data_IF_912751928055
#
_entry.id   IF_912751928055
#
_cell.length_a   1.000
_cell.length_b   1.000
_cell.length_c   1.000
_cell.angle_alpha   90.00
_cell.angle_beta   90.00
_cell.angle_gamma   90.00
#
_symmetry.space_group_name_H-M   'P 1'
#
loop_
_entity.id
_entity.type
_entity.pdbx_description
1 polymer ?
#
# COMPACT_ATOMS: atom_id res chain seq x y z
N UNK A 1 8.27 52.48 -89.02
CA UNK A 1 9.79 51.86 -89.05
C UNK A 1 9.12 51.34 -87.15
N UNK A 2 8.81 49.80 -87.10
CA UNK A 2 8.23 49.17 -85.94
C UNK A 2 9.24 48.25 -85.02
N UNK A 3 10.00 48.87 -84.45
CA UNK A 3 11.14 47.91 -83.35
C UNK A 3 10.33 46.86 -82.47
N UNK A 4 10.62 45.78 -83.50
CA UNK A 4 10.37 44.43 -82.55
C UNK A 4 11.31 44.16 -81.50
N UNK A 5 10.44 44.46 -80.03
CA UNK A 5 11.18 44.16 -78.98
C UNK A 5 11.16 42.44 -78.37
N UNK A 6 12.61 42.35 -78.04
CA UNK A 6 12.68 40.09 -77.96
C UNK A 6 12.88 40.53 -76.47
N UNK A 7 11.94 39.76 -75.87
CA UNK A 7 11.86 39.92 -74.93
C UNK A 7 12.35 37.90 -74.22
N UNK A 8 13.22 38.35 -73.59
CA UNK A 8 14.41 37.00 -72.73
C UNK A 8 13.01 35.87 -72.43
N UNK A 9 13.37 34.51 -73.14
CA UNK A 9 12.47 33.23 -72.95
C UNK A 9 12.96 32.91 -71.52
N UNK A 10 12.39 32.95 -70.36
CA UNK A 10 12.78 32.72 -69.30
C UNK A 10 12.70 31.03 -69.27
N UNK A 11 13.85 30.57 -69.16
CA UNK A 11 13.81 28.70 -68.23
C UNK A 11 13.12 28.52 -67.25
N UNK A 12 12.15 28.15 -67.22
CA UNK A 12 11.42 27.10 -66.08
C UNK A 12 12.30 26.38 -65.63
N UNK A 13 13.05 25.83 -64.38
CA UNK A 13 13.90 25.08 -63.49
C UNK A 13 12.98 23.90 -63.90
N UNK A 14 13.60 23.23 -63.97
CA UNK A 14 13.02 21.79 -64.24
C UNK A 14 12.34 20.85 -63.08
N UNK A 15 11.10 20.61 -62.92
CA UNK A 15 10.39 20.08 -62.05
C UNK A 15 11.41 18.43 -61.47
N UNK A 16 12.13 18.63 -60.45
CA UNK A 16 12.69 17.51 -59.57
C UNK A 16 11.63 16.45 -59.16
N UNK A 17 11.69 15.67 -60.11
CA UNK A 17 10.33 14.79 -59.88
C UNK A 17 10.86 13.59 -59.01
N UNK A 18 10.75 13.97 -57.73
CA UNK A 18 11.35 12.62 -56.58
C UNK A 18 10.70 11.32 -57.11
N UNK A 19 11.19 10.09 -57.35
CA UNK A 19 10.94 8.77 -57.53
C UNK A 19 10.17 8.74 -56.14
N UNK A 20 8.89 8.31 -56.37
CA UNK A 20 8.22 8.10 -55.14
C UNK A 20 8.84 6.21 -55.14
N UNK A 21 9.68 6.26 -53.82
CA UNK A 21 10.09 4.98 -53.49
C UNK A 21 8.64 4.37 -52.86
N UNK A 22 8.23 3.23 -53.10
CA UNK A 22 7.33 2.32 -52.90
C UNK A 22 7.97 1.49 -51.98
N UNK A 23 7.01 1.67 -50.66
CA UNK A 23 7.68 -0.04 -49.45
C UNK A 23 7.89 -1.07 -49.94
N UNK A 24 8.92 -1.82 -49.98
CA UNK A 24 9.27 -2.83 -50.30
C UNK A 24 8.71 -4.08 -49.46
N UNK A 25 8.07 -5.39 -49.90
CA UNK A 25 7.08 -6.03 -49.14
C UNK A 25 8.01 -6.33 -48.00
N UNK A 26 9.31 -6.60 -47.91
CA UNK A 26 10.31 -7.16 -46.88
C UNK A 26 9.80 -6.18 -45.60
N UNK A 27 10.08 -4.76 -46.03
CA UNK A 27 9.97 -3.38 -45.13
C UNK A 27 8.38 -3.64 -44.45
N UNK A 28 7.62 -3.99 -44.95
CA UNK A 28 6.33 -3.69 -44.14
C UNK A 28 5.78 -5.22 -43.95
N UNK A 29 6.80 -6.37 -43.71
CA UNK A 29 6.57 -7.76 -42.92
C UNK A 29 7.54 -7.13 -41.71
N UNK A 30 8.67 -6.74 -41.90
CA UNK A 30 9.53 -6.25 -40.85
C UNK A 30 8.97 -5.22 -40.09
N UNK A 31 8.33 -4.10 -40.66
CA UNK A 31 7.18 -3.16 -39.66
C UNK A 31 6.37 -3.68 -39.07
N UNK A 32 5.62 -4.42 -39.56
CA UNK A 32 4.41 -5.16 -38.53
C UNK A 32 4.77 -6.47 -37.64
N UNK A 33 6.00 -7.16 -37.88
CA UNK A 33 6.70 -7.48 -37.12
C UNK A 33 7.23 -7.14 -35.55
N UNK A 34 7.89 -5.54 -35.92
CA UNK A 34 8.14 -5.01 -34.58
C UNK A 34 7.06 -4.30 -33.89
N UNK A 35 6.55 -3.85 -34.76
CA UNK A 35 4.71 -3.22 -34.44
C UNK A 35 4.18 -4.16 -33.12
N UNK A 36 4.30 -5.83 -33.35
CA UNK A 36 3.48 -6.82 -33.03
C UNK A 36 4.43 -6.89 -31.62
N UNK A 37 5.73 -6.70 -31.69
CA UNK A 37 6.70 -7.32 -30.44
C UNK A 37 6.41 -5.74 -29.60
N UNK A 38 6.27 -4.84 -29.83
CA UNK A 38 5.72 -3.75 -29.33
C UNK A 38 4.38 -3.68 -28.76
N UNK A 39 3.35 -3.77 -28.68
CA UNK A 39 2.06 -4.08 -28.80
C UNK A 39 2.05 -5.32 -27.49
N UNK A 40 3.16 -6.45 -27.71
CA UNK A 40 2.82 -7.08 -26.84
C UNK A 40 3.54 -6.98 -25.35
N UNK A 41 4.95 -6.05 -25.86
CA UNK A 41 5.00 -5.75 -24.52
C UNK A 41 4.24 -4.40 -23.20
N UNK A 42 3.86 -3.59 -24.08
CA UNK A 42 2.64 -2.88 -23.60
C UNK A 42 1.42 -3.04 -22.99
N UNK A 43 0.92 -4.77 -23.68
CA UNK A 43 0.23 -5.34 -23.11
C UNK A 43 0.71 -5.95 -21.49
N UNK A 44 1.59 -6.56 -21.77
CA UNK A 44 2.73 -7.04 -20.44
C UNK A 44 2.56 -6.01 -19.80
N UNK A 45 2.93 -5.05 -19.48
CA UNK A 45 3.33 -4.12 -19.11
C UNK A 45 2.04 -3.55 -18.12
N UNK A 46 1.29 -3.22 -19.24
CA UNK A 46 -0.75 -2.56 -18.27
C UNK A 46 -0.61 -3.81 -17.90
N UNK A 47 -1.07 -5.45 -17.63
CA UNK A 47 -1.21 -6.44 -16.85
C UNK A 47 -0.60 -6.32 -15.53
N UNK A 48 0.88 -6.19 -15.57
CA UNK A 48 1.80 -5.87 -14.34
C UNK A 48 1.21 -4.53 -13.96
N UNK A 49 1.35 -4.03 -14.15
CA UNK A 49 1.10 -2.29 -13.55
C UNK A 49 -0.60 -2.38 -12.65
N UNK A 50 -1.50 -2.90 -13.62
CA UNK A 50 -3.10 -3.49 -12.96
C UNK A 50 -2.37 -4.25 -11.58
N UNK A 51 -2.16 -5.52 -11.61
CA UNK A 51 -1.54 -6.15 -10.75
C UNK A 51 -0.75 -5.52 -9.74
N UNK A 52 0.34 -5.00 -9.76
CA UNK A 52 0.49 -3.96 -8.77
C UNK A 52 -0.15 -2.85 -8.32
N UNK A 53 -0.91 -2.41 -8.66
CA UNK A 53 -2.27 -1.52 -8.46
C UNK A 53 -2.81 -2.04 -7.43
N UNK A 54 -3.28 -3.48 -7.58
CA UNK A 54 -3.98 -4.32 -7.02
C UNK A 54 -3.90 -4.67 -5.46
N UNK A 55 -2.46 -4.82 -5.56
CA UNK A 55 -1.38 -5.37 -4.43
C UNK A 55 -1.14 -4.12 -3.38
N UNK A 56 -1.21 -2.84 -3.98
CA UNK A 56 -0.97 -1.71 -3.10
C UNK A 56 -2.21 -1.33 -2.83
N UNK A 57 -3.48 -1.48 -3.35
CA UNK A 57 -4.52 -1.20 -2.70
C UNK A 57 -5.09 -2.11 -1.33
N UNK A 58 -4.80 -3.37 -1.38
CA UNK A 58 -5.19 -4.40 -0.92
C UNK A 58 -4.09 -4.05 0.91
N UNK A 59 -2.89 -3.94 0.34
CA UNK A 59 -1.70 -3.60 1.36
C UNK A 59 -1.97 -2.13 2.22
N UNK A 60 -2.46 -0.94 1.14
CA UNK A 60 -2.87 0.10 2.17
C UNK A 60 -3.66 -0.11 2.81
N UNK A 61 -4.99 -0.60 2.58
CA UNK A 61 -6.74 -1.05 3.54
C UNK A 61 -5.99 -1.75 4.63
N UNK A 62 -5.27 -2.71 4.25
CA UNK A 62 -4.51 -3.54 5.89
C UNK A 62 -4.11 -2.45 6.51
N UNK A 63 -2.76 -2.09 5.78
CA UNK A 63 -2.38 -1.09 6.90
C UNK A 63 -3.30 -0.06 8.13
N UNK A 64 -4.65 0.59 7.11
CA UNK A 64 -5.50 1.37 7.47
C UNK A 64 -6.08 0.81 8.44
N UNK A 65 -6.46 -0.51 8.59
CA UNK A 65 -6.70 -1.54 9.61
C UNK A 65 -6.07 -1.05 10.72
N UNK A 66 -4.92 -1.74 10.37
CA UNK A 66 -4.18 -1.99 11.38
C UNK A 66 -3.97 -0.10 12.60
N UNK A 67 -3.78 0.76 11.76
CA UNK A 67 -3.85 1.80 12.37
C UNK A 67 -5.17 2.29 12.76
N UNK A 68 -6.31 1.61 12.65
CA UNK A 68 -7.22 2.20 13.50
C UNK A 68 -7.10 1.29 14.30
N UNK A 69 -6.76 0.18 14.75
CA UNK A 69 -6.38 -0.72 15.61
C UNK A 69 -5.75 0.07 16.85
N UNK A 70 -4.68 0.49 16.26
CA UNK A 70 -3.57 1.45 17.50
C UNK A 70 -4.76 2.79 17.90
N UNK A 71 -5.50 3.18 17.04
CA UNK A 71 -5.67 4.59 17.44
C UNK A 71 -7.33 4.28 18.27
N UNK A 72 -7.81 3.01 18.25
CA UNK A 72 -8.86 2.68 19.64
C UNK A 72 -8.08 2.52 20.46
N UNK A 73 -6.67 1.93 20.67
CA UNK A 73 -6.11 1.75 21.81
C UNK A 73 -5.69 2.87 22.81
N UNK A 74 -4.87 4.19 22.14
CA UNK A 74 -4.73 5.12 22.38
C UNK A 74 -5.57 5.58 23.15
N UNK A 75 -7.09 5.40 22.81
CA UNK A 75 -8.26 5.80 23.57
C UNK A 75 -8.27 4.72 25.00
N UNK A 76 -7.57 4.29 25.03
CA UNK A 76 -8.02 3.53 26.44
C UNK A 76 -6.79 4.02 27.63
N UNK A 77 -7.08 3.93 28.67
CA UNK A 77 -6.97 4.37 29.66
C UNK A 77 -5.94 3.47 30.26
N UNK A 78 -4.53 4.04 30.62
CA UNK A 78 -3.76 3.04 30.98
C UNK A 78 -2.77 3.95 32.36
N UNK A 79 -3.48 4.13 33.31
CA UNK A 79 -3.23 4.73 35.05
C UNK A 79 -2.35 3.64 36.09
N UNK A 80 -1.75 3.74 36.47
CA UNK A 80 -1.19 3.01 37.81
C UNK A 80 -1.37 3.82 39.13
N UNK A 81 -1.43 4.91 38.89
CA UNK A 81 -1.46 6.04 39.90
C UNK A 81 -2.21 5.88 41.19
N UNK A 82 -3.67 4.95 40.74
CA UNK A 82 -4.59 5.25 41.72
C UNK A 82 -4.56 3.71 42.05
N UNK A 83 -4.75 3.26 43.39
CA UNK A 83 -4.79 2.35 44.04
C UNK A 83 -5.28 0.87 43.54
N UNK A 84 -6.36 1.58 42.59
CA UNK A 84 -6.91 0.19 41.51
C UNK A 84 -6.46 0.44 40.23
N UNK A 85 -5.37 0.66 39.88
CA UNK A 85 -4.54 0.36 38.56
C UNK A 85 -5.37 -0.33 37.41
N UNK A 86 -5.88 0.63 36.31
CA UNK A 86 -6.63 0.77 35.31
C UNK A 86 -5.97 0.70 34.41
N UNK A 87 -5.74 -0.76 33.68
CA UNK A 87 -5.23 -0.85 32.60
C UNK A 87 -6.31 -1.47 31.43
N UNK A 88 -6.56 -0.86 30.29
CA UNK A 88 -7.76 -0.47 29.51
C UNK A 88 -7.06 -1.04 28.11
N UNK A 89 -5.56 -1.06 28.04
CA UNK A 89 -5.23 -1.61 27.28
C UNK A 89 -5.05 -3.23 27.19
N UNK A 90 -4.63 -4.27 28.43
CA UNK A 90 -5.06 -5.31 28.55
C UNK A 90 -6.58 -5.83 28.41
N UNK A 91 -7.55 -5.07 28.40
CA UNK A 91 -8.67 -5.40 28.51
C UNK A 91 -9.73 -5.20 27.82
N UNK A 92 -8.91 -4.32 26.45
CA UNK A 92 -9.84 -4.56 25.05
C UNK A 92 -10.52 -5.68 24.72
N UNK A 93 -11.90 -5.64 24.91
CA UNK A 93 -12.91 -6.30 24.52
C UNK A 93 -12.78 -6.64 22.76
N UNK A 94 -11.44 -5.91 22.25
CA UNK A 94 -11.59 -6.07 20.76
C UNK A 94 -11.26 -7.39 20.44
N UNK A 95 -10.93 -8.25 21.50
CA UNK A 95 -10.18 -9.37 20.67
C UNK A 95 -10.37 -10.62 22.32
N UNK A 96 -10.19 -11.76 22.00
CA UNK A 96 -10.77 -12.69 22.77
C UNK A 96 -9.00 -12.85 23.34
N UNK A 97 -8.62 -12.37 24.28
CA UNK A 97 -7.06 -12.58 24.41
C UNK A 97 -6.63 -13.47 25.12
N UNK A 98 -5.87 -14.08 24.78
CA UNK A 98 -5.13 -15.06 25.96
C UNK A 98 -4.07 -14.82 26.40
N UNK A 99 -3.94 -14.34 28.03
CA UNK A 99 -2.81 -13.41 28.62
C UNK A 99 -1.90 -14.68 28.95
N UNK A 100 -0.95 -14.34 28.49
CA UNK A 100 0.58 -15.58 28.97
C UNK A 100 1.11 -14.93 30.26
N UNK A 101 0.88 -14.92 31.67
CA UNK A 101 1.40 -14.38 32.57
C UNK A 101 3.03 -14.56 32.94
N UNK A 102 3.83 -15.53 32.17
CA UNK A 102 5.27 -15.59 31.92
C UNK A 102 5.73 -14.86 31.12
N UNK A 103 4.82 -14.40 29.67
CA UNK A 103 5.91 -13.80 29.09
C UNK A 103 5.41 -12.09 29.27
N UNK A 104 4.27 -11.78 30.51
CA UNK A 104 3.74 -10.64 30.40
C UNK A 104 3.35 -10.02 28.81
N UNK A 105 2.59 -10.98 27.65
CA UNK A 105 2.38 -10.93 26.68
C UNK A 105 0.69 -11.37 26.78
N UNK A 106 0.21 -10.29 26.02
CA UNK A 106 -1.38 -10.76 25.52
C UNK A 106 -1.61 -10.52 23.90
N UNK A 107 -1.81 -11.62 23.07
CA UNK A 107 -2.34 -11.95 21.48
C UNK A 107 -3.78 -12.17 21.54
N UNK A 108 -4.33 -11.07 20.76
CA UNK A 108 -5.40 -11.59 20.46
C UNK A 108 -5.65 -11.19 19.07
N UNK A 109 -6.84 -11.98 18.21
CA UNK A 109 -6.54 -11.85 16.78
C UNK A 109 -8.53 -11.06 16.73
N UNK A 110 -8.99 -10.41 15.91
CA UNK A 110 -10.05 -10.13 15.08
C UNK A 110 -10.32 -10.01 13.73
N UNK A 111 -11.64 -9.89 13.06
CA UNK A 111 -11.74 -10.42 11.39
C UNK A 111 -11.84 -8.75 11.31
N UNK A 112 -11.56 -8.45 10.03
CA UNK A 112 -12.01 -7.49 9.37
C UNK A 112 -12.16 -7.48 8.05
N UNK A 113 -13.14 -6.40 7.35
CA UNK A 113 -13.18 -7.10 5.88
C UNK A 113 -12.56 -6.09 5.36
N UNK A 114 -11.28 -6.06 4.43
CA UNK A 114 -11.23 -4.82 4.04
C UNK A 114 -11.84 -4.01 3.10
N UNK A 115 -12.05 -2.67 3.13
CA UNK A 115 -12.59 -1.72 2.52
C UNK A 115 -12.05 -1.41 0.69
N UNK A 116 -11.81 -2.00 0.07
CA UNK A 116 -11.42 -1.67 -1.29
C UNK A 116 -12.35 -0.90 -2.39
N UNK A 117 -12.08 0.10 -3.07
CA UNK A 117 -13.19 0.84 -3.51
C UNK A 117 -13.55 0.18 -4.70
N UNK A 118 -12.93 -0.80 -5.33
CA UNK A 118 -13.32 -2.36 -6.19
C UNK A 118 -13.19 -3.31 -5.97
N UNK A 119 -13.79 -3.56 -4.78
CA UNK A 119 -14.00 -5.44 -4.55
C UNK A 119 -15.16 -5.93 -5.51
N UNK A 120 -16.17 -5.18 -5.68
CA UNK A 120 -17.40 -5.26 -6.09
C UNK A 120 -18.07 -6.11 -5.02
N UNK A 121 -18.21 -7.82 -5.52
CA UNK A 121 -19.11 -8.39 -4.39
C UNK A 121 -17.98 -9.55 -3.90
N UNK A 122 -16.73 -9.49 -4.27
CA UNK A 122 -15.49 -9.90 -3.27
C UNK A 122 -15.53 -9.39 -2.51
N UNK A 123 -15.69 -9.93 -1.25
CA UNK A 123 -15.20 -9.32 0.06
C UNK A 123 -14.07 -9.69 0.55
N UNK A 124 -12.67 -9.37 1.02
CA UNK A 124 -11.70 -9.80 1.21
C UNK A 124 -11.46 -9.63 2.74
N UNK A 125 -11.48 -10.70 3.64
CA UNK A 125 -11.16 -10.82 4.97
C UNK A 125 -9.87 -10.77 5.25
N UNK A 126 -9.43 -9.53 6.13
CA UNK A 126 -8.13 -9.76 6.70
C UNK A 126 -8.31 -9.93 8.33
N UNK A 127 -7.16 -10.76 8.95
CA UNK A 127 -7.38 -10.65 10.39
C UNK A 127 -6.51 -9.92 10.80
N UNK A 128 -6.30 -9.53 11.90
CA UNK A 128 -5.44 -8.42 12.50
C UNK A 128 -5.24 -9.17 14.00
N UNK A 129 -4.16 -9.37 14.05
CA UNK A 129 -3.25 -9.94 15.26
C UNK A 129 -2.47 -8.81 15.89
N UNK A 130 -3.25 -8.80 16.92
CA UNK A 130 -2.62 -7.93 18.05
C UNK A 130 -1.77 -8.20 19.50
N UNK A 131 -0.68 -7.98 19.65
CA UNK A 131 -0.02 -8.68 20.65
C UNK A 131 0.40 -7.06 21.46
N UNK A 132 0.18 -7.35 22.80
CA UNK A 132 0.59 -6.22 23.54
C UNK A 132 1.59 -7.02 24.73
N UNK A 133 2.69 -6.13 24.44
CA UNK A 133 3.94 -6.60 25.35
C UNK A 133 4.34 -5.78 26.61
N UNK A 134 4.27 -6.01 27.64
CA UNK A 134 4.79 -5.19 29.52
C UNK A 134 6.05 -5.16 28.95
N UNK A 135 7.40 -4.09 29.34
CA UNK A 135 8.67 -3.72 29.60
C UNK A 135 8.88 -2.77 30.81
N UNK A 136 9.58 -3.65 31.64
CA UNK A 136 9.92 -2.59 32.98
C UNK A 136 11.46 -2.12 32.80
N UNK A 137 11.22 -0.74 33.08
CA UNK A 137 13.17 -0.29 33.00
C UNK A 137 12.55 -0.13 34.68
N UNK A 138 13.88 -1.00 35.44
CA UNK A 138 13.55 -1.46 36.75
C UNK A 138 15.07 -0.60 37.65
N UNK A 139 15.87 0.29 36.11
CA UNK A 139 17.57 0.12 36.79
C UNK A 139 17.45 1.84 36.21
N UNK A 140 16.38 2.83 35.90
CA UNK A 140 16.39 3.72 35.44
C UNK A 140 15.30 5.07 36.13
N UNK A 141 14.54 4.38 37.58
CA UNK A 141 14.01 5.63 38.19
C UNK A 141 13.22 4.37 39.17
N UNK A 142 12.83 5.92 40.53
CA UNK A 142 12.34 5.05 41.43
C UNK A 142 11.02 5.79 41.35
N UNK A 143 9.70 5.71 41.08
CA UNK A 143 9.66 3.80 40.68
C UNK A 143 9.96 3.81 39.20
N UNK A 144 9.86 2.24 39.16
CA UNK A 144 10.45 1.64 37.43
C UNK A 144 9.07 2.11 36.58
N UNK A 145 10.35 3.17 35.69
CA UNK A 145 9.15 3.24 34.16
C UNK A 145 8.74 2.17 33.68
N UNK A 146 7.48 2.09 33.09
CA UNK A 146 7.05 0.91 32.30
C UNK A 146 6.26 1.83 31.15
N UNK A 147 6.75 0.13 30.09
CA UNK A 147 6.30 1.14 28.72
C UNK A 147 5.29 -0.42 28.36
N UNK A 148 4.29 -0.16 27.50
CA UNK A 148 3.65 -1.26 26.89
C UNK A 148 3.99 -0.71 25.32
N UNK A 149 4.19 -1.96 24.32
CA UNK A 149 4.34 -2.10 23.33
C UNK A 149 2.92 -2.58 22.60
N UNK A 150 2.08 -2.36 21.42
CA UNK A 150 1.13 -2.81 20.84
C UNK A 150 2.00 -3.00 19.32
N UNK A 151 1.52 -3.92 18.96
CA UNK A 151 2.37 -4.53 17.76
C UNK A 151 1.02 -5.00 17.11
N UNK A 152 0.46 -4.19 15.81
CA UNK A 152 -0.91 -5.54 15.08
C UNK A 152 -0.35 -5.47 13.51
N UNK A 153 -0.45 -7.07 13.73
CA UNK A 153 -0.20 -7.57 12.27
C UNK A 153 -1.71 -8.23 11.63
N UNK A 154 -1.87 -7.34 10.77
CA UNK A 154 -2.68 -7.52 9.86
C UNK A 154 -2.42 -8.51 8.40
N UNK A 155 -3.06 -9.62 8.74
CA UNK A 155 -2.92 -10.44 7.43
C UNK A 155 -3.74 -10.47 6.71
N UNK A 156 -3.28 -10.59 4.95
CA UNK A 156 -4.66 -10.65 4.81
C UNK A 156 -4.36 -11.36 2.87
N UNK A 157 -5.49 -11.98 2.36
CA UNK A 157 -4.88 -13.09 1.22
C UNK A 157 -4.99 -12.42 0.33
N UNK A 158 -4.24 -12.72 -1.06
CA UNK A 158 -4.25 -11.87 -2.41
C UNK A 158 -4.52 -13.50 -3.11
N UNK A 159 -4.99 -13.33 -4.38
CA UNK A 159 -5.09 -14.53 -5.20
C UNK A 159 -4.34 -14.16 -6.08
N UNK A 160 -3.78 -14.54 -6.72
CA UNK A 160 -2.61 -14.76 -8.22
C UNK A 160 -2.88 -16.04 -9.13
N UNK A 161 -3.72 -15.71 -9.20
CA UNK A 161 -4.31 -17.27 -10.15
C UNK A 161 -4.86 -18.27 -9.96
N UNK A 162 -4.65 -19.21 -9.76
CA UNK A 162 -4.82 -20.19 -9.08
C UNK A 162 -4.33 -20.32 -7.49
N UNK A 163 -3.13 -19.66 -7.56
CA UNK A 163 -2.62 -19.50 -5.71
C UNK A 163 -3.13 -18.33 -4.65
N UNK A 164 -3.43 -18.48 -3.89
CA UNK A 164 -3.20 -18.17 -2.72
C UNK A 164 -2.39 -17.70 -1.55
N UNK A 165 -2.04 -16.66 -1.52
CA UNK A 165 -0.94 -15.97 -0.82
C UNK A 165 -1.22 -15.50 0.18
N UNK A 166 -0.69 -15.11 1.34
CA UNK A 166 -0.66 -14.48 2.66
C UNK A 166 -0.14 -13.66 2.74
N UNK A 167 -0.19 -12.08 2.95
CA UNK A 167 0.59 -10.88 3.79
C UNK A 167 0.40 -10.58 4.41
N UNK A 168 1.29 -9.78 5.17
CA UNK A 168 1.56 -9.54 6.30
C UNK A 168 1.69 -7.72 6.39
N UNK A 169 1.12 -6.98 6.98
CA UNK A 169 1.43 -5.87 7.27
C UNK A 169 1.56 -5.58 9.03
N UNK A 170 2.67 -4.75 9.24
CA UNK A 170 2.73 -4.74 10.72
C UNK A 170 2.76 -2.90 10.89
N UNK A 171 2.01 -2.96 12.14
CA UNK A 171 2.49 -1.80 12.77
C UNK A 171 2.63 -1.56 14.34
N UNK A 172 3.13 -1.11 14.91
CA UNK A 172 3.73 -0.94 16.44
C UNK A 172 4.27 0.27 17.03
N UNK A 173 3.15 0.72 18.08
CA UNK A 173 3.58 1.69 19.24
C UNK A 173 4.22 1.90 20.12
N UNK A 174 4.64 2.45 21.03
CA UNK A 174 4.71 2.59 22.42
C UNK A 174 3.56 3.66 23.22
N UNK A 175 3.23 2.54 24.56
CA UNK A 175 2.81 3.28 25.33
C UNK A 175 2.98 3.83 26.67
N UNK A 176 3.12 4.96 27.17
CA UNK A 176 3.37 5.29 28.80
C UNK A 176 2.30 5.58 29.36
N UNK A 177 2.42 5.19 30.89
CA UNK A 177 1.16 5.03 31.67
C UNK A 177 0.74 6.72 31.44
N UNK A 178 -0.50 7.20 31.75
CA UNK A 178 -0.91 8.30 31.98
C UNK A 178 -0.68 8.88 33.41
N UNK A 179 0.03 9.55 33.61
CA UNK A 179 0.34 9.76 35.45
C UNK A 179 -0.15 10.91 35.62
N UNK A 180 -1.56 11.71 34.70
CA UNK A 180 -1.94 12.10 35.16
C UNK A 180 -2.83 12.25 36.51
N UNK A 181 -2.34 13.17 37.25
CA UNK A 181 -3.24 13.06 38.71
C UNK A 181 -4.43 13.52 38.66
N UNK A 182 -5.65 12.78 39.00
CA UNK A 182 -7.36 13.67 38.29
C UNK A 182 -7.14 14.78 39.81
N UNK A 183 -6.06 15.05 40.71
CA UNK A 183 -6.60 16.06 41.60
C UNK A 183 -5.88 17.02 41.11
N UNK A 184 -4.93 17.26 40.50
CA UNK A 184 -4.12 18.46 39.83
C UNK A 184 -4.68 19.49 38.81
N UNK A 185 -6.25 19.01 38.91
CA UNK A 185 -6.68 19.92 37.93
C UNK A 185 -8.43 21.18 38.70
#
# INVERSE_FOLDING_TARGET
MAGRSNAPRQTIPGRVTCPAAGFSLAEVVISIAVMGLVFVGILAGYVQSARNAEWTGYSLAAQALAIQQIEQARSAVWDFSSGNGRNELTNLNLLNPQYNSSTKTKTGYSWATLDLPYSGTNVVRATNYVTVRMFFFNNVANPPVQLQMMQVDTVWPLRRGTTLRYYTNTVATYFAPDNRDPNTL
#
